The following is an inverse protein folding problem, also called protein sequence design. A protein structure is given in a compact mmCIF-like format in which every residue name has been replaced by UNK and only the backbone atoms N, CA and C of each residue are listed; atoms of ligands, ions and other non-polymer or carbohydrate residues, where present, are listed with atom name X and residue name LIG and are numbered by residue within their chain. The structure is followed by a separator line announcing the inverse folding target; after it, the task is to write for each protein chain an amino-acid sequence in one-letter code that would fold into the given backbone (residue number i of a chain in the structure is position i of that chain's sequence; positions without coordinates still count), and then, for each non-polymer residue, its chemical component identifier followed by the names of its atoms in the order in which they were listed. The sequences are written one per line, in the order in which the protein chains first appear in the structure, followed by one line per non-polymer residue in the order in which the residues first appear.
data_IF_688578105198
#
_entry.id   IF_688578105198
#
_cell.length_a   1.000
_cell.length_b   1.000
_cell.length_c   1.000
_cell.angle_alpha   90.00
_cell.angle_beta   90.00
_cell.angle_gamma   90.00
#
_symmetry.space_group_name_H-M   'P 1'
#
loop_
_entity.id
_entity.type
_entity.pdbx_description
1 polymer ?
#
# COMPACT_ATOMS: atom_id res chain seq x y z
N UNK A 1 -7.52 -49.69 26.77
CA UNK A 1 -7.98 -49.06 25.30
C UNK A 1 -7.73 -47.58 25.55
N UNK A 2 -6.39 -47.30 25.90
CA UNK A 2 -5.69 -45.75 25.99
C UNK A 2 -4.32 -45.76 24.92
N UNK A 3 -4.02 -47.32 24.99
CA UNK A 3 -2.61 -47.52 24.20
C UNK A 3 -2.59 -46.74 22.76
N UNK A 4 -3.63 -46.60 21.78
CA UNK A 4 -3.76 -46.05 20.46
C UNK A 4 -3.40 -44.44 20.73
N UNK A 5 -3.87 -44.23 21.46
CA UNK A 5 -3.82 -42.16 21.39
C UNK A 5 -2.35 -42.17 21.75
N UNK A 6 -1.49 -43.15 22.56
CA UNK A 6 0.06 -42.77 22.91
C UNK A 6 0.76 -43.14 21.87
N UNK A 7 0.53 -43.86 20.64
CA UNK A 7 1.08 -44.27 19.78
C UNK A 7 0.75 -43.38 18.41
N UNK A 8 -0.82 -42.63 18.53
CA UNK A 8 -1.12 -41.23 17.52
C UNK A 8 -0.18 -40.11 17.81
N UNK A 9 0.01 -39.78 19.38
CA UNK A 9 0.92 -38.75 19.60
C UNK A 9 2.42 -38.78 19.04
N UNK A 10 2.85 -40.01 20.19
CA UNK A 10 4.08 -40.56 18.96
C UNK A 10 4.47 -40.25 17.77
N UNK A 11 3.47 -40.91 17.08
CA UNK A 11 3.51 -40.30 15.69
C UNK A 11 4.15 -39.41 15.01
N UNK A 12 2.84 -38.29 15.65
CA UNK A 12 2.53 -37.01 15.35
C UNK A 12 3.72 -36.32 15.48
N UNK A 13 4.31 -36.33 16.60
CA UNK A 13 5.74 -36.12 16.73
C UNK A 13 7.02 -36.26 16.44
N UNK A 14 6.83 -37.57 16.09
CA UNK A 14 7.95 -38.47 15.04
C UNK A 14 8.14 -38.24 13.67
N UNK A 15 7.04 -38.16 13.19
CA UNK A 15 6.73 -37.30 11.68
C UNK A 15 6.93 -36.32 11.28
N UNK A 16 7.71 -35.33 12.59
CA UNK A 16 7.40 -33.84 12.66
C UNK A 16 6.74 -33.39 11.81
N UNK A 17 5.20 -33.52 11.72
CA UNK A 17 4.47 -32.70 10.77
C UNK A 17 5.01 -30.87 11.07
N UNK A 18 4.81 -31.08 9.97
CA UNK A 18 5.30 -29.23 10.19
C UNK A 18 4.25 -28.55 9.42
N UNK A 19 3.98 -28.82 11.08
CA UNK A 19 3.14 -26.76 11.02
C UNK A 19 3.70 -25.68 10.50
N UNK A 20 3.52 -26.05 9.22
CA UNK A 20 4.31 -24.85 8.71
C UNK A 20 3.61 -23.69 9.14
N UNK A 21 4.25 -22.92 10.07
CA UNK A 21 3.62 -21.56 10.50
C UNK A 21 3.39 -21.15 9.11
N UNK A 22 1.94 -21.04 8.04
CA UNK A 22 1.73 -19.84 7.41
C UNK A 22 1.79 -19.07 8.08
N UNK A 23 2.86 -17.91 8.04
CA UNK A 23 3.28 -16.45 8.32
C UNK A 23 2.28 -15.99 7.29
N UNK A 24 0.69 -15.92 7.50
CA UNK A 24 -0.12 -15.46 6.60
C UNK A 24 0.10 -13.69 6.91
N UNK A 25 1.43 -13.40 6.04
CA UNK A 25 1.65 -12.22 5.93
C UNK A 25 0.20 -11.04 5.80
N UNK A 26 0.62 -10.33 6.76
CA UNK A 26 -1.00 -9.45 6.74
C UNK A 26 -0.87 -8.68 5.45
N UNK A 27 -2.12 -8.66 4.40
CA UNK A 27 -2.33 -8.11 3.52
C UNK A 27 -2.73 -6.67 3.93
N UNK A 28 -2.21 -5.22 4.10
CA UNK A 28 -2.35 -4.53 4.17
C UNK A 28 -3.03 -3.61 2.55
N UNK A 29 -4.27 -3.92 2.55
CA UNK A 29 -4.83 -3.15 0.94
C UNK A 29 -4.44 -1.43 1.17
N UNK A 30 -4.27 -0.78 0.22
CA UNK A 30 -4.41 0.40 0.38
C UNK A 30 -5.53 0.91 -0.37
N UNK A 31 -6.25 2.03 0.05
CA UNK A 31 -7.48 2.24 -0.49
C UNK A 31 -7.33 3.70 -1.19
N UNK A 32 -6.40 4.97 -0.54
CA UNK A 32 -6.02 6.17 -0.69
C UNK A 32 -4.65 6.35 -0.47
N UNK A 33 -4.09 6.51 -1.42
CA UNK A 33 -2.31 6.77 -0.99
C UNK A 33 -2.44 8.43 -2.04
N UNK A 34 -1.54 9.37 -0.70
CA UNK A 34 -1.60 10.68 -1.02
C UNK A 34 0.35 10.82 -0.57
N UNK A 35 0.45 11.64 -1.95
CA UNK A 35 1.80 11.67 -2.36
C UNK A 35 2.28 12.72 -2.11
N UNK A 36 3.12 13.44 -1.07
CA UNK A 36 3.36 14.94 -0.77
C UNK A 36 5.04 15.17 -1.25
N UNK A 37 5.08 15.96 -1.60
CA UNK A 37 6.51 16.78 -1.89
C UNK A 37 6.71 18.05 -0.98
N UNK A 38 7.49 18.15 -0.36
CA UNK A 38 7.52 19.11 0.58
C UNK A 38 9.61 19.21 0.69
N UNK A 39 9.99 20.47 0.33
CA UNK A 39 11.63 20.65 0.42
C UNK A 39 12.03 19.70 -0.50
N UNK A 40 12.97 18.79 -0.13
CA UNK A 40 13.57 17.64 -0.76
C UNK A 40 13.30 16.51 -0.53
N UNK A 41 12.05 16.16 0.19
CA UNK A 41 11.47 14.94 0.58
C UNK A 41 10.65 14.68 -0.04
N UNK A 42 9.64 13.53 -0.55
CA UNK A 42 8.51 12.76 -0.92
C UNK A 42 8.28 11.56 0.24
N UNK A 43 7.06 12.24 0.79
CA UNK A 43 6.05 11.56 1.97
C UNK A 43 4.91 10.87 1.24
N UNK A 44 4.86 9.78 1.80
CA UNK A 44 4.14 8.92 1.21
C UNK A 44 2.99 8.47 2.23
N UNK A 45 1.83 8.82 2.60
CA UNK A 45 0.67 8.43 3.40
C UNK A 45 -0.51 7.58 2.97
N UNK A 46 -0.54 6.73 3.72
CA UNK A 46 -1.59 5.60 3.50
C UNK A 46 -2.45 5.74 4.23
N UNK A 47 -3.94 5.10 4.24
CA UNK A 47 -4.50 4.49 5.88
C UNK A 47 -3.44 3.24 6.69
N UNK A 48 -2.82 2.71 6.00
CA UNK A 48 -2.13 1.31 6.34
C UNK A 48 -0.50 1.37 6.63
N UNK A 49 0.31 2.83 6.49
CA UNK A 49 1.67 3.20 6.75
C UNK A 49 1.75 4.39 5.82
N UNK A 50 2.55 5.48 6.80
CA UNK A 50 3.11 6.61 6.22
C UNK A 50 4.80 5.78 5.42
N UNK A 51 5.53 6.84 4.85
CA UNK A 51 7.31 6.92 4.14
C UNK A 51 7.42 8.12 4.10
N UNK A 52 8.59 8.17 4.00
CA UNK A 52 9.31 9.68 3.88
C UNK A 52 10.54 8.97 3.12
N UNK A 53 11.53 9.62 2.39
CA UNK A 53 12.51 9.47 2.02
C UNK A 53 12.65 10.78 0.36
N UNK A 54 13.76 10.72 0.11
CA UNK A 54 14.66 11.70 -1.35
C UNK A 54 14.20 11.09 -3.08
N UNK A 55 13.72 9.92 -2.65
CA UNK A 55 13.28 9.40 -3.90
C UNK A 55 11.70 8.76 -3.44
N UNK A 56 10.66 8.25 -4.98
CA UNK A 56 9.59 8.14 -4.38
C UNK A 56 9.78 6.37 -4.28
N UNK A 57 11.14 5.45 -5.07
CA UNK A 57 11.79 4.50 -3.84
C UNK A 57 12.00 4.29 -2.89
N UNK A 58 12.79 5.60 -2.39
CA UNK A 58 13.37 5.45 -0.66
C UNK A 58 11.80 5.44 -0.24
N UNK A 59 11.09 6.46 -0.51
CA UNK A 59 9.74 6.48 0.32
C UNK A 59 8.95 5.19 0.46
N UNK A 60 8.92 4.21 -0.53
CA UNK A 60 7.93 3.21 -0.65
C UNK A 60 9.03 2.22 0.10
N UNK A 61 10.10 2.25 0.29
CA UNK A 61 10.77 1.24 1.36
C UNK A 61 10.54 1.45 2.62
N UNK A 62 11.05 2.80 3.02
CA UNK A 62 10.33 3.03 4.40
C UNK A 62 9.47 3.19 4.46
N UNK A 63 8.00 3.32 3.77
CA UNK A 63 6.66 3.01 4.15
C UNK A 63 6.29 1.51 4.79
N UNK A 64 7.06 0.47 3.76
CA UNK A 64 6.66 -0.98 3.70
C UNK A 64 7.96 -1.40 4.61
N UNK A 65 8.87 -0.51 5.43
CA UNK A 65 9.59 -0.87 6.68
C UNK A 65 8.87 -0.54 7.50
N UNK A 66 7.98 0.27 7.86
CA UNK A 66 7.16 0.84 8.66
C UNK A 66 5.78 0.02 9.15
N UNK A 67 5.16 -0.33 7.81
CA UNK A 67 4.15 -1.43 7.61
C UNK A 67 3.86 -2.37 8.72
N UNK A 68 2.88 -2.81 9.50
CA UNK A 68 2.69 -4.04 10.21
C UNK A 68 2.32 -5.14 9.49
N UNK A 69 2.78 -5.28 7.97
CA UNK A 69 2.16 -6.11 6.82
C UNK A 69 2.76 -5.74 5.69
N UNK A 70 2.39 -6.62 4.65
CA UNK A 70 2.69 -6.35 3.03
C UNK A 70 1.75 -5.11 2.75
N UNK A 71 2.28 -3.67 2.13
CA UNK A 71 1.56 -2.85 1.55
C UNK A 71 0.73 -3.24 -0.08
N UNK A 72 -0.20 -3.65 -0.43
CA UNK A 72 -0.64 -3.93 -1.70
C UNK A 72 -1.11 -2.40 -2.30
N UNK A 73 0.07 -1.79 -3.02
CA UNK A 73 -0.29 -0.54 -3.65
C UNK A 73 -1.79 -0.71 -4.55
N UNK A 74 -1.48 -1.82 -5.43
CA UNK A 74 -2.12 -1.74 -6.28
C UNK A 74 -3.77 -2.16 -6.22
N UNK A 75 -4.04 -2.00 -4.61
CA UNK A 75 -5.44 -1.62 -4.52
C UNK A 75 -5.60 -0.75 -4.34
N UNK A 76 -5.00 0.70 -4.51
CA UNK A 76 -5.07 1.92 -4.19
C UNK A 76 -6.38 2.49 -5.55
N UNK A 77 -7.54 3.15 -4.96
CA UNK A 77 -8.48 3.70 -5.72
C UNK A 77 -8.14 5.05 -5.76
N UNK A 78 -8.41 5.75 -5.18
CA UNK A 78 -7.65 7.50 -5.53
C UNK A 78 -6.22 7.58 -4.87
N UNK A 79 -5.59 8.25 -5.94
CA UNK A 79 -4.12 8.65 -5.71
C UNK A 79 -4.06 10.44 -5.75
N UNK A 80 -3.57 10.91 -4.80
CA UNK A 80 -3.69 11.86 -4.48
C UNK A 80 -1.97 13.01 -4.52
N UNK A 81 -1.79 13.74 -5.61
CA UNK A 81 -0.46 14.15 -6.00
C UNK A 81 -0.58 15.92 -5.50
N UNK A 82 0.64 16.38 -5.83
CA UNK A 82 0.63 18.03 -5.97
C UNK A 82 1.02 18.39 -7.56
N UNK A 83 1.36 17.40 -7.94
CA UNK A 83 1.35 17.43 -9.67
C UNK A 83 1.39 16.39 -10.51
N UNK A 84 1.16 17.03 -12.02
CA UNK A 84 0.96 15.87 -12.94
C UNK A 84 2.28 15.04 -13.42
N UNK A 85 3.49 15.73 -12.82
CA UNK A 85 4.78 15.35 -12.94
C UNK A 85 4.88 13.58 -12.07
N UNK A 86 4.91 14.21 -10.20
CA UNK A 86 5.01 13.01 -10.02
C UNK A 86 3.74 11.88 -10.19
N UNK A 87 2.66 11.84 -10.96
CA UNK A 87 1.58 11.31 -11.17
C UNK A 87 2.34 10.50 -12.46
N UNK A 88 2.96 11.18 -13.30
CA UNK A 88 3.49 10.12 -14.26
C UNK A 88 4.97 9.53 -13.92
N UNK A 89 5.76 10.14 -12.79
CA UNK A 89 6.88 9.09 -12.05
C UNK A 89 6.25 8.19 -11.35
N UNK A 90 5.01 8.09 -10.72
CA UNK A 90 4.47 6.71 -10.19
C UNK A 90 3.22 6.22 -11.33
N UNK A 91 2.90 6.31 -12.23
CA UNK A 91 2.86 5.62 -13.44
C UNK A 91 4.12 4.56 -13.77
N UNK A 92 4.92 5.14 -13.80
CA UNK A 92 6.52 4.94 -14.34
C UNK A 92 7.02 3.97 -13.25
N UNK A 93 6.53 4.31 -12.10
CA UNK A 93 7.05 2.83 -11.19
C UNK A 93 6.37 1.73 -11.25
N UNK A 94 5.18 1.64 -11.86
CA UNK A 94 4.17 0.33 -11.65
C UNK A 94 3.67 -0.28 -10.37
N UNK A 95 3.73 0.41 -9.59
CA UNK A 95 3.55 0.64 -8.44
C UNK A 95 2.17 0.86 -8.36
N UNK A 96 1.25 1.71 -8.94
CA UNK A 96 -0.16 1.59 -9.06
C UNK A 96 -0.82 1.08 -10.34
N UNK A 97 -2.15 0.82 -10.13
CA UNK A 97 -2.96 0.60 -11.32
C UNK A 97 -3.13 1.41 -12.07
N UNK A 98 -3.17 1.55 -13.26
CA UNK A 98 -3.61 2.98 -13.96
C UNK A 98 -4.96 3.22 -13.92
N UNK A 99 -5.38 2.28 -13.32
CA UNK A 99 -7.47 2.83 -13.40
C UNK A 99 -7.23 3.74 -11.94
N UNK A 100 -6.47 3.68 -11.06
CA UNK A 100 -6.64 4.79 -9.92
C UNK A 100 -6.88 6.21 -10.38
N UNK A 101 -7.54 6.58 -9.77
CA UNK A 101 -8.64 7.86 -9.88
C UNK A 101 -7.33 8.94 -9.11
N UNK A 102 -7.18 10.04 -10.11
CA UNK A 102 -6.15 11.00 -9.87
C UNK A 102 -6.92 12.32 -9.30
N UNK A 103 -6.20 12.83 -8.13
CA UNK A 103 -6.84 14.03 -7.80
C UNK A 103 -5.32 15.26 -7.39
N UNK A 104 -5.61 16.08 -7.68
CA UNK A 104 -4.50 17.56 -7.32
C UNK A 104 -4.61 17.80 -5.48
N UNK A 105 -3.67 17.92 -5.42
CA UNK A 105 -3.20 18.41 -3.44
C UNK A 105 -2.28 18.98 -3.30
N UNK A 106 -1.75 19.91 -2.72
CA UNK A 106 -0.54 20.04 -2.27
C UNK A 106 -0.02 19.91 -0.34
N UNK A 107 -1.49 19.94 -0.39
CA UNK A 107 -1.52 19.74 1.44
C UNK A 107 -2.10 18.23 1.45
N UNK A 108 -1.46 17.72 3.05
CA UNK A 108 -1.91 16.32 3.58
C UNK A 108 -3.09 16.77 3.72
N UNK A 109 -4.23 15.47 3.16
CA UNK A 109 -5.48 15.82 3.51
C UNK A 109 -5.79 14.69 5.12
N UNK A 110 -7.02 15.01 5.91
CA UNK A 110 -6.60 14.55 6.89
C UNK A 110 -8.31 13.07 6.57
N UNK A 111 -7.53 11.61 6.78
CA UNK A 111 -8.49 10.86 6.34
C UNK A 111 -10.33 10.89 6.61
N UNK A 112 -10.37 12.00 7.61
CA UNK A 112 -11.97 12.45 7.67
C UNK A 112 -12.47 12.69 6.54
N UNK A 113 -11.79 14.08 6.30
CA UNK A 113 -12.09 14.85 5.09
C UNK A 113 -12.04 14.19 3.84
N UNK A 114 -11.37 12.91 3.41
CA UNK A 114 -10.76 12.91 2.07
C UNK A 114 -12.50 12.11 1.39
N UNK A 115 -12.99 11.86 2.12
CA UNK A 115 -14.28 11.87 1.39
C UNK A 115 -15.15 12.68 1.05
N UNK A 116 -15.33 13.85 1.98
CA UNK A 116 -16.02 15.41 1.41
C UNK A 116 -14.85 15.88 0.12
N UNK A 117 -13.75 15.52 0.21
CA UNK A 117 -12.87 16.58 -0.93
C UNK A 117 -12.89 15.76 -1.98
N UNK A 118 -13.32 14.33 -1.92
CA UNK A 118 -13.15 13.66 -3.15
C UNK A 118 -14.93 14.04 -4.19
N UNK A 119 -15.76 14.30 -2.81
CA UNK A 119 -16.82 14.81 -3.67
C UNK A 119 -17.34 15.85 -3.97
N UNK A 120 -16.46 16.74 -3.42
CA UNK A 120 -16.13 18.27 -3.84
C UNK A 120 -15.76 18.66 -5.17
N UNK A 121 -14.35 17.73 -5.38
CA UNK A 121 -13.61 17.77 -6.90
C UNK A 121 -13.18 16.32 -7.16
N UNK A 122 -14.55 16.33 -8.27
CA UNK A 122 -14.61 14.98 -8.67
C UNK A 122 -13.88 15.01 -9.94
N UNK A 123 -12.89 14.20 -10.12
CA UNK A 123 -11.74 13.74 -11.31
C UNK A 123 -11.84 12.75 -11.94
N UNK A 124 -12.35 12.77 -13.07
CA UNK A 124 -12.32 11.87 -14.24
C UNK A 124 -11.03 11.36 -14.53
N UNK A 125 -9.66 11.52 -14.38
CA UNK A 125 -8.70 11.33 -14.24
C UNK A 125 -7.94 10.37 -14.19
N UNK A 126 -7.63 9.47 -15.01
CA UNK A 126 -6.73 8.26 -14.27
C UNK A 126 -5.40 7.98 -14.82
N UNK A 127 -4.64 7.46 -13.82
CA UNK A 127 -3.07 7.25 -14.08
C UNK A 127 -2.83 6.70 -15.17
N UNK A 128 -3.35 6.00 -16.25
CA UNK A 128 -2.81 5.97 -17.62
C UNK A 128 -2.97 6.90 -18.03
N UNK A 129 -3.91 8.14 -18.09
CA UNK A 129 -4.04 8.82 -19.00
C UNK A 129 -2.39 9.56 -18.85
N UNK A 130 -1.57 9.83 -18.14
CA UNK A 130 -0.23 10.36 -17.81
C UNK A 130 0.11 9.27 -18.45
N UNK A 131 0.24 9.09 -19.47
CA UNK A 131 1.33 7.89 -19.93
C UNK A 131 1.69 8.46 -21.21
N UNK A 132 1.01 9.79 -21.92
CA UNK A 132 0.78 9.59 -23.59
C UNK A 132 1.37 11.90 -23.57
N UNK A 133 1.76 12.49 -22.27
CA UNK A 133 2.30 13.31 -22.16
C UNK A 133 3.71 13.60 -22.01
#
# INVERSE_FOLDING_TARGET
MKWHIAIAAALCLWLGLPFREYRTTQLLPIKTLQVLRQEEKIYLISEAAEGEGQTLVKCVADARKKAAGELLFETAQHLVVPDAALARELLRSELLRGSVQVYFSDVRLEPQGLSEYFAAHPSELRLKEFEKD
#
